data_IF_743662667122
#
_entry.id   IF_743662667122
#
_cell.length_a   1.000
_cell.length_b   1.000
_cell.length_c   1.000
_cell.angle_alpha   90.00
_cell.angle_beta   90.00
_cell.angle_gamma   90.00
#
_symmetry.space_group_name_H-M   'P 1'
#
loop_
_entity.id
_entity.type
_entity.pdbx_description
1 polymer ?
#
# COMPACT_ATOMS: atom_id res chain seq x y z
N UNK A 1 3.13 8.28 1.67
CA UNK A 1 2.16 7.76 0.57
C UNK A 1 1.13 7.89 -0.35
N UNK A 2 0.57 7.74 -1.34
CA UNK A 2 0.48 8.23 -3.04
C UNK A 2 -0.68 7.48 -3.76
N UNK A 3 -2.07 8.66 -4.19
CA UNK A 3 -2.76 7.73 -4.59
C UNK A 3 -2.42 7.90 -5.60
N UNK A 4 -2.68 6.81 -6.57
CA UNK A 4 -2.51 7.27 -8.48
C UNK A 4 -3.53 6.61 -9.67
N UNK A 5 -3.44 7.36 -10.13
CA UNK A 5 -4.66 7.31 -11.24
C UNK A 5 -4.12 6.29 -12.20
N UNK A 6 -3.63 5.15 -12.23
CA UNK A 6 -3.12 4.13 -13.00
C UNK A 6 -3.65 2.46 -12.24
N UNK A 7 -3.60 1.69 -13.73
CA UNK A 7 -3.57 0.57 -13.00
C UNK A 7 -2.41 -0.43 -12.80
N UNK A 8 -2.28 -1.50 -11.88
CA UNK A 8 -1.30 -1.73 -11.00
C UNK A 8 0.43 -2.47 -12.17
N UNK A 9 -0.49 -3.42 -13.47
CA UNK A 9 0.66 -3.74 -14.04
C UNK A 9 1.79 -2.65 -14.65
N UNK A 10 1.01 -1.57 -15.14
CA UNK A 10 2.00 -0.30 -15.80
C UNK A 10 2.74 0.16 -14.57
N UNK A 11 1.90 0.85 -13.13
CA UNK A 11 2.84 1.39 -12.32
C UNK A 11 4.09 0.72 -11.81
N UNK A 12 3.58 -0.73 -11.73
CA UNK A 12 4.87 -1.83 -11.32
C UNK A 12 6.22 -1.44 -12.45
N UNK A 13 5.42 -1.06 -13.48
CA UNK A 13 6.92 -1.13 -14.68
C UNK A 13 7.43 0.40 -14.21
N UNK A 14 7.22 0.91 -13.69
CA UNK A 14 7.71 2.73 -13.20
C UNK A 14 8.32 2.70 -12.04
N UNK A 15 7.43 2.01 -11.20
CA UNK A 15 7.79 1.95 -9.81
C UNK A 15 8.98 0.68 -9.32
N UNK A 16 9.08 0.12 -9.98
CA UNK A 16 10.17 -1.03 -9.47
C UNK A 16 11.87 -1.15 -9.61
N UNK A 17 12.44 0.14 -9.71
CA UNK A 17 13.25 0.18 -9.56
C UNK A 17 13.43 1.42 -7.75
N UNK A 18 12.38 1.30 -7.29
CA UNK A 18 12.34 2.01 -5.89
C UNK A 18 11.65 1.38 -4.80
N UNK A 19 12.46 1.04 -3.42
CA UNK A 19 12.11 0.23 -2.36
C UNK A 19 10.50 0.67 -1.92
N UNK A 20 9.44 0.39 -3.02
CA UNK A 20 8.11 1.02 -2.91
C UNK A 20 7.38 -0.39 -2.73
N UNK A 21 6.27 -0.23 -1.99
CA UNK A 21 5.18 -1.56 -1.78
C UNK A 21 3.49 -0.70 -2.37
N UNK A 22 3.22 -1.59 -3.43
CA UNK A 22 1.45 -1.46 -3.52
C UNK A 22 0.63 -1.78 -1.81
N UNK A 23 0.36 -0.66 -1.34
CA UNK A 23 -0.21 -0.41 -0.38
C UNK A 23 -2.09 -0.86 -0.68
N UNK A 24 -2.63 -0.59 -1.51
CA UNK A 24 -3.73 -1.15 -1.53
C UNK A 24 -4.15 -0.75 -3.48
N UNK A 25 -5.10 -1.78 -4.11
CA UNK A 25 -5.81 -1.44 -5.40
C UNK A 25 -7.18 -1.27 -5.14
N UNK A 26 -7.41 0.28 -5.04
CA UNK A 26 -9.00 0.43 -4.66
C UNK A 26 -9.27 0.17 -5.89
N UNK A 27 -9.04 -0.09 -7.36
CA UNK A 27 -9.64 -0.14 -8.32
C UNK A 27 -9.06 -0.22 -9.78
N UNK A 28 -9.40 -0.85 -10.90
CA UNK A 28 -8.08 -1.05 -11.63
C UNK A 28 -7.26 0.12 -12.13
N UNK A 29 -7.79 1.41 -12.31
CA UNK A 29 -7.11 2.79 -12.48
C UNK A 29 -6.96 3.44 -11.28
N UNK A 30 -7.15 2.96 -10.05
CA UNK A 30 -6.84 4.01 -8.41
C UNK A 30 -6.21 3.00 -7.43
N UNK A 31 -4.59 3.09 -7.76
CA UNK A 31 -3.47 2.30 -6.73
C UNK A 31 -2.60 3.07 -6.10
N UNK A 32 -2.66 2.74 -4.69
CA UNK A 32 -2.15 3.31 -3.56
C UNK A 32 -0.89 3.04 -3.56
N UNK A 33 0.39 3.28 -3.61
CA UNK A 33 1.66 3.37 -3.46
C UNK A 33 2.33 3.86 -1.69
N UNK A 34 3.52 3.21 -1.07
CA UNK A 34 3.78 2.86 0.17
C UNK A 34 5.17 3.00 0.33
N UNK A 35 5.68 4.11 0.52
CA UNK A 35 7.15 3.52 1.11
C UNK A 35 7.77 4.81 1.09
N UNK A 36 9.17 4.67 1.73
CA UNK A 36 10.00 5.99 2.07
C UNK A 36 9.65 7.15 1.74
N UNK A 37 9.65 8.52 2.16
CA UNK A 37 9.42 9.57 1.63
C UNK A 37 10.23 10.34 0.31
N UNK A 38 11.99 9.70 0.26
CA UNK A 38 11.98 9.73 -0.87
C UNK A 38 12.17 9.26 -1.73
N UNK A 39 11.67 7.86 -2.01
CA UNK A 39 11.53 6.56 -2.87
C UNK A 39 10.22 7.59 -3.40
N UNK A 40 8.52 7.88 -2.81
CA UNK A 40 7.62 8.13 -3.10
C UNK A 40 7.64 9.43 -3.94
N UNK A 41 8.90 10.46 -3.88
CA UNK A 41 9.28 11.42 -4.05
C UNK A 41 9.02 11.58 -5.47
N UNK A 42 10.86 10.81 -5.94
CA UNK A 42 11.22 10.49 -7.16
C UNK A 42 9.97 10.15 -7.72
N UNK A 43 9.55 8.27 -7.24
CA UNK A 43 8.63 7.81 -8.22
C UNK A 43 7.64 8.96 -8.33
N UNK A 44 7.02 10.15 -7.84
CA UNK A 44 5.98 11.05 -8.05
C UNK A 44 6.49 11.78 -9.56
N UNK A 45 7.82 12.05 -9.41
CA UNK A 45 8.23 12.91 -10.20
C UNK A 45 8.39 12.61 -12.07
N UNK A 46 8.80 10.90 -11.60
CA UNK A 46 9.25 10.24 -12.98
C UNK A 46 7.54 10.20 -13.41
N UNK A 47 6.69 9.66 -12.39
CA UNK A 47 4.59 9.71 -12.68
C UNK A 47 4.34 10.63 -13.63
N UNK A 48 4.87 12.36 -13.24
CA UNK A 48 4.68 13.54 -13.49
C UNK A 48 5.08 13.67 -14.78
N UNK A 49 6.16 13.27 -15.21
CA UNK A 49 6.80 13.28 -16.42
C UNK A 49 5.98 12.41 -17.66
N UNK A 50 5.02 11.73 -17.05
CA UNK A 50 4.43 10.58 -18.43
C UNK A 50 2.99 10.93 -18.13
N UNK A 51 2.50 12.36 -17.42
CA UNK A 51 1.34 12.66 -16.94
C UNK A 51 0.53 11.96 -16.17
N UNK A 52 0.72 11.10 -15.53
CA UNK A 52 0.08 10.50 -14.51
C UNK A 52 -0.21 10.97 -13.56
N UNK A 53 -1.67 11.34 -13.26
CA UNK A 53 -2.41 11.51 -12.17
C UNK A 53 -2.19 11.10 -10.46
N UNK A 54 -1.51 11.68 -9.71
CA UNK A 54 -1.76 11.47 -8.19
C UNK A 54 -1.79 12.25 -7.21
N UNK A 55 -1.50 11.68 -6.02
CA UNK A 55 -1.96 13.09 -5.00
C UNK A 55 -1.45 12.37 -3.52
N UNK A 56 -0.60 12.68 -2.99
CA UNK A 56 0.47 12.90 -2.14
C UNK A 56 -0.95 12.49 -0.34
N UNK A 57 -0.68 11.55 0.08
CA UNK A 57 -1.72 11.21 1.43
C UNK A 57 -1.13 12.23 2.62
N UNK A 58 -1.91 12.68 3.51
CA UNK A 58 -1.84 13.35 4.47
C UNK A 58 -1.84 12.46 5.70
N UNK A 59 -0.87 10.78 5.43
CA UNK A 59 -0.94 10.26 6.28
C UNK A 59 0.98 10.28 7.51
N UNK A 60 0.96 9.46 8.51
CA UNK A 60 2.18 9.62 9.36
C UNK A 60 2.96 8.51 8.82
N UNK A 61 2.94 7.59 8.77
CA UNK A 61 3.53 6.30 8.39
C UNK A 61 2.59 5.55 7.27
N UNK A 62 4.12 4.78 6.38
CA UNK A 62 3.94 4.14 5.07
C UNK A 62 3.28 2.51 5.47
N UNK A 63 1.73 2.65 5.45
CA UNK A 63 1.34 1.76 5.92
C UNK A 63 1.10 0.91 4.48
N UNK A 64 1.18 -0.73 4.69
CA UNK A 64 0.84 -1.88 4.37
C UNK A 64 2.35 -1.51 3.54
N UNK A 65 3.92 -1.34 3.34
CA UNK A 65 4.85 -1.19 3.03
C UNK A 65 5.65 -2.12 4.12
N UNK A 66 6.64 -2.83 3.18
CA UNK A 66 7.88 -3.11 4.30
C UNK A 66 8.50 -2.67 5.04
N UNK A 67 7.83 -0.89 5.56
CA UNK A 67 8.44 -0.39 6.54
C UNK A 67 7.49 -0.57 7.64
N UNK A 68 6.19 -1.36 7.77
CA UNK A 68 5.52 -2.32 8.52
C UNK A 68 6.06 -3.62 9.37
N UNK A 69 7.48 -3.83 8.66
CA UNK A 69 7.93 -5.45 9.20
C UNK A 69 8.45 -4.69 10.65
N UNK A 70 9.14 -3.91 11.41
CA UNK A 70 9.64 -4.30 12.60
C UNK A 70 8.72 -4.06 13.70
N UNK A 71 7.07 -3.99 13.31
CA UNK A 71 6.26 -3.94 14.33
C UNK A 71 6.01 -5.45 14.38
N UNK A 72 5.78 -6.39 13.74
CA UNK A 72 5.21 -7.31 13.14
C UNK A 72 4.97 -8.42 14.69
N UNK A 73 6.26 -8.51 14.66
CA UNK A 73 6.58 -9.55 16.09
C UNK A 73 5.84 -9.31 17.31
N UNK A 74 6.26 -7.67 17.57
CA UNK A 74 5.16 -7.29 19.11
C UNK A 74 3.93 -7.21 18.35
N UNK A 75 3.15 -7.13 17.40
CA UNK A 75 1.96 -7.00 17.53
C UNK A 75 1.61 -8.70 17.43
N UNK A 76 2.34 -9.98 16.58
CA UNK A 76 1.86 -10.80 16.77
C UNK A 76 1.51 -11.53 18.37
N UNK A 77 2.42 -10.64 18.67
CA UNK A 77 2.52 -11.29 20.66
C UNK A 77 0.73 -11.04 21.15
N UNK A 78 0.74 -9.82 20.71
CA UNK A 78 -0.45 -9.29 20.97
C UNK A 78 -1.86 -9.64 21.16
N UNK A 79 -1.85 -10.00 19.62
CA UNK A 79 -3.18 -10.47 18.60
C UNK A 79 -2.81 -11.78 19.15
N UNK A 80 -2.06 -12.99 19.61
CA UNK A 80 -2.38 -14.29 19.71
C UNK A 80 -3.23 -14.45 20.91
N UNK A 81 -2.72 -13.17 21.99
CA UNK A 81 -3.66 -13.14 23.24
C UNK A 81 -5.06 -13.32 23.59
N UNK A 82 -5.52 -12.69 22.12
CA UNK A 82 -6.98 -11.98 21.77
C UNK A 82 -8.09 -13.52 21.39
N UNK A 83 -9.08 -14.07 21.87
CA UNK A 83 -9.97 -14.70 21.33
C UNK A 83 -10.49 -14.62 20.45
N UNK A 84 -9.60 -15.22 19.06
CA UNK A 84 -10.62 -14.89 18.02
C UNK A 84 -11.66 -16.00 17.64
N UNK A 85 -12.89 -15.63 17.07
CA UNK A 85 -14.02 -16.51 16.60
C UNK A 85 -14.26 -16.57 15.32
N UNK A 86 -15.42 -17.55 14.69
CA UNK A 86 -15.87 -17.44 13.41
C UNK A 86 -16.48 -16.38 13.45
N UNK A 87 -16.63 -15.71 12.15
CA UNK A 87 -17.63 -14.10 12.07
C UNK A 87 -19.02 -14.92 11.70
N UNK A 88 -19.95 -14.18 12.28
CA UNK A 88 -21.30 -14.71 12.01
C UNK A 88 -22.24 -14.02 11.21
N UNK A 89 -21.00 -13.50 10.00
CA UNK A 89 -21.72 -13.01 9.04
C UNK A 89 -20.49 -13.15 8.29
N UNK A 90 -20.66 -13.01 6.79
CA UNK A 90 -19.66 -12.99 5.34
C UNK A 90 -19.05 -11.67 5.94
N UNK A 91 -17.67 -12.40 5.70
CA UNK A 91 -16.61 -11.27 5.44
C UNK A 91 -15.75 -11.18 4.65
N UNK A 92 -15.72 -10.53 3.74
CA UNK A 92 -15.00 -10.67 2.43
C UNK A 92 -13.43 -9.59 3.20
N UNK A 93 -12.52 -10.69 2.61
CA UNK A 93 -11.06 -10.62 3.14
C UNK A 93 -10.49 -9.24 2.16
N UNK A 94 -9.47 -8.44 3.11
CA UNK A 94 -8.67 -7.06 2.32
C UNK A 94 -7.56 -7.94 1.48
N UNK A 95 -7.16 -9.14 2.00
CA UNK A 95 -5.86 -9.97 2.07
C UNK A 95 -6.45 -10.48 0.22
N UNK A 96 -7.55 -11.02 0.44
CA UNK A 96 -7.86 -11.74 -0.73
C UNK A 96 -8.98 -11.72 -2.03
N UNK A 97 -9.44 -10.30 -1.31
CA UNK A 97 -10.48 -9.74 -2.27
C UNK A 97 -12.09 -11.05 -2.44
N UNK A 98 -12.11 -11.85 -1.53
CA UNK A 98 -13.00 -13.09 -1.52
C UNK A 98 -13.37 -12.83 -0.36
#
# INVERSE_FOLDING_TARGET
>A
MAAVLENVQKLSEIIGNYNISVAAVNSPKNVVISGKESDITEALAELSKQGIRHTLLQVSHAFHSHLTEPILEQFHKIISEVRLSEPACPLISNLTGK
#
